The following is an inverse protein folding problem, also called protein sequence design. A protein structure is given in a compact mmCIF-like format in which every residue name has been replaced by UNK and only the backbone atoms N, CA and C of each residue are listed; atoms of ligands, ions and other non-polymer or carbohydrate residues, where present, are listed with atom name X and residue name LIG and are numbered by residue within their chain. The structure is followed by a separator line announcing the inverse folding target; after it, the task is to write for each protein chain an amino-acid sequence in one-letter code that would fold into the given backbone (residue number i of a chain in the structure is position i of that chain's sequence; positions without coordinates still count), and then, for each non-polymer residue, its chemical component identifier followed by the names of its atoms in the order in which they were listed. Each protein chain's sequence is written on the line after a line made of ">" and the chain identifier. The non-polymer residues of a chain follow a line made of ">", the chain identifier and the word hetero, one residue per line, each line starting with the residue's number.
data_IF_464330424200
#
_entry.id   IF_464330424200
#
_cell.length_a   1.000
_cell.length_b   1.000
_cell.length_c   1.000
_cell.angle_alpha   90.00
_cell.angle_beta   90.00
_cell.angle_gamma   90.00
#
_symmetry.space_group_name_H-M   'P 1'
#
loop_
_entity.id
_entity.type
_entity.pdbx_description
1 polymer ?
#
# COMPACT_ATOMS: atom_id res chain seq x y z
N UNK A 1 -26.06 -47.57 8.59
CA UNK A 1 -25.62 -46.84 9.40
C UNK A 1 -24.23 -46.00 8.69
N UNK A 2 -24.40 -45.65 7.10
CA UNK A 2 -23.65 -44.85 6.40
C UNK A 2 -24.07 -43.59 6.16
N UNK A 3 -24.87 -42.80 6.72
CA UNK A 3 -25.16 -41.37 6.59
C UNK A 3 -24.73 -40.33 7.18
N UNK A 4 -24.09 -40.48 8.23
CA UNK A 4 -23.30 -39.45 9.14
C UNK A 4 -21.94 -39.45 9.10
N UNK A 5 -21.31 -39.80 8.02
CA UNK A 5 -19.77 -39.86 7.63
C UNK A 5 -19.72 -38.85 7.08
N UNK A 6 -20.55 -38.41 5.75
CA UNK A 6 -20.57 -37.54 4.54
C UNK A 6 -20.62 -36.12 5.30
N UNK A 7 -20.68 -35.76 6.59
CA UNK A 7 -20.93 -34.43 7.23
C UNK A 7 -19.74 -33.75 7.53
N UNK A 8 -18.39 -33.97 7.67
CA UNK A 8 -17.53 -33.96 8.06
C UNK A 8 -15.98 -33.71 7.28
N UNK A 9 -16.42 -33.49 6.15
CA UNK A 9 -15.44 -32.92 4.85
C UNK A 9 -15.91 -31.70 4.91
N UNK A 10 -16.19 -30.64 6.41
CA UNK A 10 -15.94 -29.56 5.91
C UNK A 10 -14.98 -28.32 6.31
N UNK A 11 -13.71 -28.90 5.49
CA UNK A 11 -12.95 -27.66 5.48
C UNK A 11 -13.63 -26.32 5.63
N UNK A 12 -13.51 -25.33 6.63
CA UNK A 12 -14.57 -24.33 6.56
C UNK A 12 -13.95 -23.72 5.70
N UNK A 13 -14.99 -23.42 4.40
CA UNK A 13 -14.79 -22.91 3.59
C UNK A 13 -15.63 -21.45 4.22
N UNK A 14 -14.65 -20.27 4.49
CA UNK A 14 -15.08 -18.98 4.88
C UNK A 14 -15.74 -18.19 3.83
N UNK A 15 -16.85 -17.71 4.43
CA UNK A 15 -18.17 -17.40 3.16
C UNK A 15 -17.07 -16.23 2.83
N UNK A 16 -17.39 -16.14 0.97
CA UNK A 16 -16.34 -15.15 0.06
C UNK A 16 -16.60 -13.96 0.13
N UNK A 17 -18.37 -13.90 0.77
CA UNK A 17 -18.47 -12.24 1.71
C UNK A 17 -18.01 -12.02 2.96
N UNK A 18 -17.72 -13.02 3.57
CA UNK A 18 -17.00 -12.86 4.82
C UNK A 18 -15.21 -12.45 4.29
N UNK A 19 -14.37 -12.66 3.83
CA UNK A 19 -13.36 -12.60 2.90
C UNK A 19 -13.02 -11.39 2.36
N UNK A 20 -14.41 -11.19 1.07
CA UNK A 20 -14.05 -9.74 1.08
C UNK A 20 -14.74 -8.13 2.27
N UNK A 21 -14.90 -8.82 3.07
CA UNK A 21 -15.91 -7.79 4.40
C UNK A 21 -13.79 -7.69 5.38
N UNK A 22 -13.47 -8.82 5.16
CA UNK A 22 -11.97 -8.51 5.75
C UNK A 22 -10.90 -8.30 4.85
N UNK A 23 -11.22 -7.87 3.87
CA UNK A 23 -10.43 -7.02 2.58
C UNK A 23 -10.36 -5.65 2.52
N UNK A 24 -11.92 -5.97 2.48
CA UNK A 24 -12.29 -4.41 2.66
C UNK A 24 -12.00 -3.09 4.09
N UNK A 25 -11.91 -4.26 5.51
CA UNK A 25 -11.19 -3.91 6.39
C UNK A 25 -10.16 -3.42 6.46
N UNK A 26 -9.21 -4.46 5.84
CA UNK A 26 -7.65 -4.10 5.54
C UNK A 26 -7.81 -3.39 4.70
N UNK A 27 -7.65 -3.15 3.92
CA UNK A 27 -7.65 -2.02 2.96
C UNK A 27 -8.23 -0.51 3.44
N UNK A 28 -9.47 -0.43 4.73
CA UNK A 28 -9.56 0.76 5.32
C UNK A 28 -8.23 0.90 6.36
N UNK A 29 -8.05 0.00 6.68
CA UNK A 29 -6.23 0.01 7.85
C UNK A 29 -5.70 1.29 7.16
N UNK A 30 -5.22 0.43 5.50
CA UNK A 30 -4.22 0.56 4.96
C UNK A 30 -4.38 2.16 4.75
N UNK A 31 -4.93 2.47 3.97
CA UNK A 31 -5.42 3.63 3.25
C UNK A 31 -5.52 4.63 4.68
N UNK A 32 -6.10 3.99 5.80
CA UNK A 32 -5.90 5.54 6.74
C UNK A 32 -4.22 5.49 7.42
N UNK A 33 -3.83 4.26 7.50
CA UNK A 33 -2.51 4.05 7.81
C UNK A 33 -1.61 5.10 7.31
N UNK A 34 -1.87 4.78 5.80
CA UNK A 34 -1.02 5.30 4.98
C UNK A 34 -1.34 7.23 4.37
N UNK A 35 -2.41 7.59 4.82
CA UNK A 35 -2.88 8.81 4.57
C UNK A 35 -2.45 9.62 6.13
N UNK A 36 -2.32 8.92 6.98
CA UNK A 36 -2.14 9.66 8.76
C UNK A 36 -0.81 9.04 9.44
N UNK A 37 -0.28 8.14 8.88
CA UNK A 37 1.27 8.07 9.53
C UNK A 37 2.03 8.56 9.25
N UNK A 38 2.07 9.26 7.32
CA UNK A 38 3.45 9.93 6.98
C UNK A 38 3.19 11.11 6.77
N UNK A 39 1.74 11.67 7.61
CA UNK A 39 1.71 12.75 7.06
C UNK A 39 0.96 13.69 8.37
N UNK A 40 0.26 13.03 9.14
CA UNK A 40 -0.26 13.87 10.28
C UNK A 40 0.84 13.58 12.06
N UNK A 41 1.25 12.29 11.61
CA UNK A 41 2.16 11.57 12.84
C UNK A 41 3.85 12.03 12.59
N UNK A 42 4.33 11.43 11.76
CA UNK A 42 5.67 11.68 11.55
C UNK A 42 5.66 12.88 10.13
N UNK A 43 5.95 14.45 10.75
CA UNK A 43 5.81 15.24 9.67
C UNK A 43 7.13 16.00 8.69
N UNK A 44 7.55 14.87 8.19
CA UNK A 44 8.41 14.65 7.26
C UNK A 44 8.51 15.18 6.20
N UNK A 45 7.26 15.49 5.57
CA UNK A 45 6.70 15.72 4.27
C UNK A 45 6.53 14.73 3.39
N UNK A 46 6.96 13.76 3.63
CA UNK A 46 7.18 13.10 2.64
C UNK A 46 6.51 12.62 1.63
N UNK A 47 6.44 13.32 0.28
CA UNK A 47 6.00 12.99 -0.65
C UNK A 47 4.97 14.63 -0.80
N UNK A 48 5.02 15.54 0.16
CA UNK A 48 4.53 16.87 -0.16
C UNK A 48 5.44 17.80 -0.38
N UNK A 49 6.50 18.10 -0.32
CA UNK A 49 7.90 19.00 -0.93
C UNK A 49 9.69 18.32 -0.44
N UNK A 50 9.88 19.32 -0.95
CA UNK A 50 11.61 19.05 -0.33
C UNK A 50 11.70 19.12 1.11
N UNK A 51 12.52 17.85 1.66
CA UNK A 51 12.93 18.30 2.84
C UNK A 51 13.57 19.20 3.22
N UNK A 52 13.92 19.97 3.95
CA UNK A 52 14.41 21.36 4.77
C UNK A 52 14.95 21.07 6.28
N UNK A 53 15.63 21.97 6.48
CA UNK A 53 16.02 22.54 8.11
C UNK A 53 14.65 22.48 9.18
N UNK A 54 13.71 23.12 8.11
CA UNK A 54 12.08 23.74 9.26
C UNK A 54 11.72 21.89 9.50
N UNK A 55 11.88 21.42 8.26
CA UNK A 55 11.51 19.55 8.59
C UNK A 55 12.05 18.88 9.93
N UNK A 56 13.90 18.84 9.53
CA UNK A 56 14.36 18.64 10.95
C UNK A 56 13.80 19.04 12.18
N UNK A 57 13.82 20.71 11.95
CA UNK A 57 13.09 21.24 13.64
C UNK A 57 11.90 20.49 13.99
N UNK A 58 10.89 20.19 13.22
CA UNK A 58 9.38 19.35 13.43
C UNK A 58 9.86 18.49 14.00
N UNK A 59 10.50 17.21 13.30
CA UNK A 59 10.88 15.86 13.71
C UNK A 59 11.06 15.84 15.19
N UNK A 60 12.75 16.88 15.25
CA UNK A 60 13.18 16.73 16.19
C UNK A 60 12.42 17.06 17.58
N UNK A 61 11.63 18.22 17.50
CA UNK A 61 10.59 18.92 18.24
C UNK A 61 9.44 17.74 19.17
N UNK A 62 9.40 16.79 17.79
CA UNK A 62 8.27 15.74 17.91
C UNK A 62 8.84 14.15 17.69
N UNK A 63 10.27 13.58 18.04
CA UNK A 63 10.68 12.64 17.91
C UNK A 63 10.41 11.62 18.05
N UNK A 64 9.79 10.92 18.96
CA UNK A 64 8.66 10.05 19.65
C UNK A 64 6.98 9.55 18.62
N UNK A 65 6.47 11.06 18.66
CA UNK A 65 5.49 10.68 17.21
C UNK A 65 6.02 10.16 16.24
N UNK A 66 6.95 10.75 15.41
CA UNK A 66 8.01 10.77 14.13
C UNK A 66 8.53 9.25 14.32
N UNK A 67 9.04 8.89 15.55
CA UNK A 67 9.31 6.69 15.78
C UNK A 67 8.39 6.13 15.65
N UNK A 68 6.67 7.09 16.67
CA UNK A 68 5.78 5.72 16.21
C UNK A 68 5.16 5.81 14.69
N UNK A 69 5.59 6.85 14.21
CA UNK A 69 4.85 6.78 12.40
C UNK A 69 5.16 5.56 12.16
N UNK A 70 6.72 5.68 11.76
CA UNK A 70 7.59 4.30 11.51
C UNK A 70 6.66 2.96 11.97
N UNK A 71 6.46 2.93 13.31
CA UNK A 71 5.98 1.74 13.66
C UNK A 71 4.67 1.20 12.96
N UNK A 72 3.80 2.68 13.22
CA UNK A 72 2.38 2.02 12.64
C UNK A 72 2.80 1.82 10.70
N UNK A 73 3.59 2.31 10.23
CA UNK A 73 3.79 1.91 8.63
C UNK A 73 3.89 0.38 8.91
N UNK A 74 4.34 -0.40 9.91
CA UNK A 74 5.05 -1.36 9.96
C UNK A 74 3.90 -2.16 9.84
N UNK A 75 2.90 -1.66 10.77
CA UNK A 75 1.73 -2.57 10.76
C UNK A 75 0.59 -2.51 9.69
N UNK A 76 1.00 -1.25 8.62
CA UNK A 76 -0.01 -0.81 7.31
C UNK A 76 0.47 -2.09 6.53
N UNK A 77 1.58 -2.58 6.39
CA UNK A 77 2.74 -3.26 5.45
C UNK A 77 1.96 -4.77 5.69
N UNK A 78 2.05 -5.12 7.29
CA UNK A 78 1.58 -6.34 7.29
C UNK A 78 0.23 -6.51 7.18
N UNK A 79 -0.73 -5.77 7.28
CA UNK A 79 -2.27 -5.47 6.42
C UNK A 79 -2.10 -5.55 5.07
N UNK A 80 -1.33 -4.79 4.39
CA UNK A 80 -0.86 -5.56 2.71
C UNK A 80 -0.74 -6.31 2.25
N UNK A 81 0.31 -7.57 3.38
CA UNK A 81 0.26 -8.75 2.90
C UNK A 81 -0.76 -9.04 3.00
N UNK A 82 -1.72 -9.25 4.46
CA UNK A 82 -2.68 -10.20 4.51
C UNK A 82 -3.85 -9.53 3.46
N UNK A 83 -3.83 -8.25 3.11
CA UNK A 83 -4.91 -7.96 1.91
C UNK A 83 -4.30 -8.94 0.49
N UNK A 84 -2.95 -9.16 0.13
CA UNK A 84 -2.63 -9.59 -0.94
C UNK A 84 -3.24 -11.19 -1.19
N UNK A 85 -3.41 -11.84 0.10
CA UNK A 85 -4.02 -12.97 0.38
C UNK A 85 -5.21 -12.84 -0.13
N UNK A 86 -6.12 -12.00 0.47
CA UNK A 86 -7.53 -12.47 0.13
C UNK A 86 -8.24 -12.16 -1.01
N UNK A 87 -7.25 -11.36 -1.82
CA UNK A 87 -7.19 -10.42 -2.73
C UNK A 87 -7.07 -11.64 -4.34
N UNK A 88 -5.93 -12.50 -3.93
CA UNK A 88 -5.89 -14.01 -4.50
C UNK A 88 -6.94 -14.91 -4.03
N UNK A 89 -7.31 -15.14 -3.04
CA UNK A 89 -8.44 -15.77 -2.90
C UNK A 89 -9.86 -15.51 -3.48
N UNK A 90 -9.98 -14.40 -3.42
CA UNK A 90 -11.59 -13.63 -4.59
C UNK A 90 -11.25 -13.76 -5.49
N UNK A 91 -10.04 -13.58 -6.14
CA UNK A 91 -10.00 -13.60 -7.65
C UNK A 91 -9.10 -14.83 -8.24
N UNK A 92 -8.55 -15.56 -7.92
CA UNK A 92 -8.12 -16.55 -8.16
C UNK A 92 -9.16 -17.54 -9.43
N UNK A 93 -10.78 -17.43 -9.34
CA UNK A 93 -11.50 -18.02 -10.08
C UNK A 93 -11.20 -17.54 -11.77
N UNK A 94 -10.84 -16.46 -11.24
CA UNK A 94 -10.85 -15.57 -12.96
C UNK A 94 -9.73 -16.42 -13.17
N UNK A 95 -8.51 -15.99 -12.50
CA UNK A 95 -7.26 -16.96 -13.33
C UNK A 95 -6.37 -16.98 -12.37
N UNK A 96 -5.88 -18.39 -12.10
CA UNK A 96 -4.90 -18.64 -10.70
C UNK A 96 -3.54 -17.84 -10.67
N UNK A 97 -3.01 -17.72 -12.18
CA UNK A 97 -1.79 -17.52 -12.59
C UNK A 97 -1.44 -15.77 -12.35
N UNK A 98 -2.92 -14.60 -13.33
CA UNK A 98 -2.77 -13.96 -12.88
C UNK A 98 -2.82 -12.77 -11.35
N UNK A 99 -3.80 -13.94 -10.70
CA UNK A 99 -4.29 -13.45 -9.18
C UNK A 99 -2.64 -13.04 -8.54
N UNK A 100 -2.04 -14.76 -8.50
CA UNK A 100 -0.34 -14.65 -8.05
C UNK A 100 0.24 -13.85 -8.63
N UNK A 101 0.39 -13.38 -10.02
CA UNK A 101 1.16 -12.30 -10.31
C UNK A 101 1.18 -11.18 -9.40
N UNK A 102 -0.53 -10.96 -9.25
CA UNK A 102 -1.13 -9.54 -8.77
C UNK A 102 -0.42 -9.61 -7.00
N UNK A 103 -0.53 -10.55 -6.49
CA UNK A 103 -0.19 -10.71 -5.45
C UNK A 103 1.09 -10.50 -4.99
N UNK A 104 2.00 -11.13 -6.17
CA UNK A 104 3.43 -11.22 -6.04
C UNK A 104 4.24 -9.68 -6.04
N UNK A 105 3.55 -8.60 -6.71
CA UNK A 105 3.52 -7.60 -7.16
C UNK A 105 3.00 -6.99 -5.91
N UNK A 106 2.29 -6.89 -4.94
CA UNK A 106 1.82 -6.43 -3.70
C UNK A 106 3.27 -7.00 -2.94
N UNK A 107 3.45 -8.20 -2.87
CA UNK A 107 3.89 -8.45 -2.07
C UNK A 107 5.40 -7.82 -1.87
N UNK A 108 5.87 -7.74 -3.35
CA UNK A 108 7.48 -7.12 -3.15
C UNK A 108 7.15 -5.57 -3.15
N UNK A 109 6.04 -4.54 -3.32
CA UNK A 109 5.33 -3.77 -2.67
C UNK A 109 5.73 -3.20 -1.63
N UNK A 110 5.13 -4.51 -0.66
CA UNK A 110 5.18 -4.36 1.02
C UNK A 110 6.46 -4.22 1.65
N UNK A 111 7.69 -5.24 1.01
CA UNK A 111 8.77 -5.86 1.36
C UNK A 111 9.64 -4.49 0.96
N UNK A 112 9.48 -3.64 -0.04
CA UNK A 112 10.49 -2.72 -0.62
C UNK A 112 10.47 -1.36 0.05
N UNK A 113 8.77 -1.21 0.34
CA UNK A 113 8.04 -0.17 1.69
C UNK A 113 8.46 -0.55 3.01
N UNK A 114 8.49 -1.87 3.31
CA UNK A 114 9.09 -2.15 4.68
C UNK A 114 10.68 -1.86 4.96
N UNK A 115 11.35 -2.39 3.87
CA UNK A 115 12.76 -2.06 4.35
C UNK A 115 13.15 -0.59 4.32
N UNK A 116 12.32 0.66 3.16
CA UNK A 116 12.56 1.71 3.22
C UNK A 116 12.74 2.74 4.85
N UNK A 117 11.62 1.84 5.96
CA UNK A 117 11.74 2.27 6.97
C UNK A 117 12.44 2.53 7.29
N UNK A 118 13.81 1.95 7.51
CA UNK A 118 15.10 1.93 7.78
C UNK A 118 15.31 3.84 7.56
N UNK A 119 15.29 4.03 6.54
CA UNK A 119 15.52 5.52 6.71
C UNK A 119 14.80 6.35 7.61
N UNK A 120 13.38 6.14 8.12
CA UNK A 120 13.03 6.83 8.75
C UNK A 120 12.93 6.48 10.07
N UNK A 121 13.80 5.79 10.52
CA UNK A 121 14.70 5.42 12.01
C UNK A 121 15.94 5.99 11.96
N UNK A 122 16.53 5.99 11.36
CA UNK A 122 18.04 6.28 10.87
C UNK A 122 17.89 7.92 11.14
N UNK A 123 17.25 8.57 10.62
CA UNK A 123 16.81 9.99 10.59
C UNK A 123 16.55 10.67 12.56
N UNK A 124 15.73 9.48 13.00
CA UNK A 124 15.48 9.71 14.51
C UNK A 124 16.88 9.31 15.18
N UNK A 125 17.45 8.20 14.74
CA UNK A 125 18.30 8.13 15.54
C UNK A 125 19.74 9.21 15.86
N UNK A 126 19.85 9.91 14.27
CA UNK A 126 20.81 10.99 14.17
C UNK A 126 19.96 12.27 14.92
N UNK A 127 19.19 12.85 14.87
CA UNK A 127 18.01 13.76 15.19
C UNK A 127 18.46 13.46 16.77
N UNK A 128 18.32 12.68 17.08
CA UNK A 128 18.40 12.04 18.77
C UNK A 128 19.60 12.15 19.79
N UNK A 129 20.34 12.51 18.83
CA UNK A 129 21.73 13.15 19.49
C UNK A 129 22.55 11.55 20.45
N UNK A 130 22.73 10.91 19.37
CA UNK A 130 22.98 9.85 20.14
C UNK A 130 24.97 9.84 19.98
N UNK A 131 25.73 9.55 21.47
CA UNK A 131 26.91 9.68 21.35
C UNK A 131 27.88 9.30 20.75
N UNK A 132 27.53 7.86 19.38
CA UNK A 132 28.02 7.29 18.12
C UNK A 132 28.74 8.14 17.40
N UNK A 133 27.37 9.40 17.16
CA UNK A 133 27.63 10.07 16.22
C UNK A 133 28.58 11.94 16.26
N UNK A 134 29.20 12.31 17.35
CA UNK A 134 30.74 12.90 17.93
C UNK A 134 31.23 13.20 16.66
N UNK A 135 31.73 12.77 16.06
CA UNK A 135 33.04 12.82 14.70
C UNK A 135 32.32 13.55 14.06
N UNK A 136 31.34 13.78 13.80
CA UNK A 136 29.87 14.39 12.65
C UNK A 136 29.74 15.68 13.02
N UNK A 137 30.23 16.63 12.36
CA UNK A 137 29.59 18.10 12.89
C UNK A 137 27.99 18.13 12.29
N UNK A 138 27.58 19.08 13.04
CA UNK A 138 26.05 19.40 13.11
C UNK A 138 25.66 19.64 11.78
N UNK A 139 26.23 20.22 10.91
CA UNK A 139 25.99 20.57 9.65
C UNK A 139 26.05 19.55 8.66
N UNK A 140 27.04 18.36 8.92
CA UNK A 140 26.84 16.93 7.98
C UNK A 140 25.69 16.25 8.79
N UNK A 141 25.56 16.25 9.79
CA UNK A 141 24.48 15.54 10.50
C UNK A 141 22.97 15.99 9.59
N UNK A 142 22.78 17.38 9.73
CA UNK A 142 21.67 17.96 9.33
C UNK A 142 21.50 17.76 7.58
N UNK A 143 23.07 17.91 6.91
CA UNK A 143 22.94 17.25 5.10
C UNK A 143 22.07 15.40 5.35
N UNK A 144 22.87 14.98 6.08
CA UNK A 144 22.47 13.34 6.22
C UNK A 144 21.22 13.21 6.51
N UNK A 145 20.29 13.78 7.22
CA UNK A 145 19.36 13.44 7.64
C UNK A 145 18.09 14.04 6.46
N UNK A 146 18.26 15.22 5.90
CA UNK A 146 17.69 15.51 4.37
C UNK A 146 18.15 14.67 3.69
N UNK A 147 19.05 14.44 3.28
CA UNK A 147 19.19 13.17 2.17
C UNK A 147 18.62 11.87 2.83
N UNK A 148 18.64 11.71 3.80
CA UNK A 148 17.88 9.85 4.00
C UNK A 148 16.43 10.43 4.02
N UNK A 149 15.84 11.52 4.37
CA UNK A 149 14.19 11.91 4.13
C UNK A 149 13.99 11.85 2.50
N UNK A 150 14.94 12.61 2.02
CA UNK A 150 14.74 12.19 0.17
C UNK A 150 14.93 10.90 -0.20
N UNK A 151 16.11 10.15 0.54
CA UNK A 151 15.86 8.50 -0.27
C UNK A 151 14.61 7.42 0.23
N UNK A 152 13.46 8.14 1.95
CA UNK A 152 12.75 7.32 1.89
C UNK A 152 11.64 7.85 1.04
N UNK A 153 11.41 9.01 0.44
CA UNK A 153 10.48 9.37 -0.83
C UNK A 153 10.58 8.67 -2.18
N UNK A 154 11.87 8.66 -2.41
CA UNK A 154 12.23 7.84 -3.80
C UNK A 154 12.18 6.15 -3.52
N UNK A 155 12.30 5.76 -1.97
CA UNK A 155 12.33 4.21 -1.88
C UNK A 155 10.74 4.09 -1.92
N UNK A 156 10.00 4.82 -1.15
CA UNK A 156 8.55 4.77 -1.45
C UNK A 156 7.98 4.60 -3.14
N UNK A 157 8.17 5.62 -3.79
CA UNK A 157 7.89 5.60 -5.09
C UNK A 157 8.31 4.39 -6.17
N UNK A 158 9.63 4.02 -5.69
CA UNK A 158 9.92 2.44 -6.13
C UNK A 158 8.90 1.51 -6.17
N UNK A 159 8.38 1.51 -4.63
CA UNK A 159 7.23 0.42 -4.03
C UNK A 159 6.17 1.23 -5.06
N UNK A 160 5.43 1.94 -5.10
CA UNK A 160 4.60 2.12 -5.88
C UNK A 160 4.74 1.91 -6.95
N UNK A 161 5.97 1.95 -7.92
CA UNK A 161 5.52 1.08 -9.39
C UNK A 161 5.03 -0.39 -9.00
N UNK A 162 5.45 -1.02 -8.18
CA UNK A 162 5.18 -2.22 -8.03
C UNK A 162 3.58 -2.51 -7.51
N UNK A 163 3.26 -1.35 -6.58
CA UNK A 163 1.80 -1.47 -6.02
C UNK A 163 1.09 -1.19 -7.46
N UNK A 164 1.45 -0.11 -8.03
CA UNK A 164 0.54 0.23 -9.56
C UNK A 164 0.33 -1.11 -10.17
N UNK A 165 1.81 -2.08 -10.75
CA UNK A 165 1.40 -3.28 -11.77
C UNK A 165 0.23 -3.74 -10.77
N UNK A 166 0.19 -4.05 -9.60
CA UNK A 166 -0.67 -4.83 -8.93
C UNK A 166 -1.70 -4.40 -8.90
N UNK A 167 -2.17 -3.21 -8.77
CA UNK A 167 -3.43 -2.49 -8.98
C UNK A 167 -3.79 -2.37 -10.78
N UNK A 168 -3.10 -2.74 -11.46
CA UNK A 168 -3.57 -2.52 -12.85
C UNK A 168 -4.15 -3.99 -13.12
N UNK A 169 -3.13 -4.79 -12.35
CA UNK A 169 -3.56 -6.49 -12.75
C UNK A 169 -5.09 -6.88 -11.72
N UNK A 170 -5.06 -6.21 -10.06
CA UNK A 170 -6.15 -6.33 -10.23
C UNK A 170 -7.78 -6.10 -10.44
N UNK A 171 -7.14 -4.31 -10.89
CA UNK A 171 -9.01 -3.94 -11.93
C UNK A 171 -9.03 -4.88 -13.21
N UNK A 172 -7.77 -5.29 -13.91
CA UNK A 172 -8.50 -6.66 -14.75
C UNK A 172 -8.86 -7.28 -14.32
N UNK A 173 -8.36 -8.14 -13.00
CA UNK A 173 -9.35 -9.56 -12.92
C UNK A 173 -10.78 -8.95 -12.76
N UNK A 174 -10.63 -7.96 -11.34
CA UNK A 174 -12.53 -7.31 -11.19
C UNK A 174 -13.02 -7.07 -12.45
N UNK A 175 -12.85 -5.77 -13.73
CA UNK A 175 -13.22 -6.11 -14.79
C UNK A 175 -13.79 -7.62 -15.11
N UNK A 176 -12.75 -8.61 -14.98
CA UNK A 176 -13.01 -9.84 -15.21
C UNK A 176 -13.75 -10.42 -14.94
N UNK A 177 -13.91 -10.45 -13.89
CA UNK A 177 -14.69 -11.47 -12.53
C UNK A 177 -16.21 -11.77 -13.03
N UNK A 178 -17.09 -10.24 -13.29
CA UNK A 178 -18.39 -10.30 -13.39
C UNK A 178 -19.31 -10.00 -11.92
N UNK A 179 -18.66 -10.57 -11.14
CA UNK A 179 -19.09 -10.62 -9.73
C UNK A 179 -18.88 -9.55 -8.69
N UNK A 180 -17.98 -8.56 -8.85
CA UNK A 180 -17.88 -6.97 -9.46
C UNK A 180 -18.31 -6.18 -9.85
N UNK A 181 -18.61 -4.83 -9.97
CA UNK A 181 -18.80 -3.93 -10.47
C UNK A 181 -17.48 -3.76 -11.71
N UNK A 182 -17.54 -3.69 -13.18
CA UNK A 182 -16.60 -3.19 -13.95
C UNK A 182 -16.19 -2.05 -13.48
N UNK A 183 -16.43 -1.01 -12.91
CA UNK A 183 -16.09 -0.06 -13.22
C UNK A 183 -15.18 0.15 -12.36
N UNK A 184 -15.22 -0.38 -10.84
CA UNK A 184 -14.18 -0.80 -9.93
C UNK A 184 -12.61 -0.93 -10.51
N UNK A 185 -12.94 -1.65 -11.42
CA UNK A 185 -11.70 -2.41 -12.13
C UNK A 185 -10.82 -1.66 -12.84
N UNK A 186 -11.92 -0.63 -13.57
CA UNK A 186 -11.59 0.38 -14.59
C UNK A 186 -10.60 1.65 -14.07
N UNK A 187 -11.29 1.61 -12.84
CA UNK A 187 -10.80 2.90 -12.02
C UNK A 187 -9.63 2.12 -11.28
N UNK A 188 -9.69 1.15 -10.67
CA UNK A 188 -8.45 0.77 -9.84
C UNK A 188 -7.03 0.49 -11.20
N UNK A 189 -7.41 0.14 -12.52
CA UNK A 189 -6.22 0.16 -13.34
C UNK A 189 -5.84 1.28 -13.66
N UNK A 190 -6.61 2.40 -13.85
CA UNK A 190 -6.13 3.74 -14.12
C UNK A 190 -5.14 4.43 -13.47
N UNK A 191 -5.82 3.97 -11.83
CA UNK A 191 -5.26 4.57 -10.55
C UNK A 191 -3.65 3.64 -10.29
N UNK A 192 -3.72 2.49 -10.85
CA UNK A 192 -2.19 1.64 -10.98
C UNK A 192 -1.48 2.06 -12.20
N UNK A 193 -1.65 2.62 -12.91
CA UNK A 193 -0.96 3.02 -14.38
C UNK A 193 -0.64 4.56 -13.92
N UNK A 194 -1.20 5.36 -12.70
CA UNK A 194 -1.00 6.16 -12.22
C UNK A 194 0.13 5.87 -11.28
N UNK A 195 0.24 5.08 -10.39
CA UNK A 195 1.41 4.79 -9.92
C UNK A 195 2.43 4.36 -10.05
N UNK A 196 2.66 3.69 -11.28
CA UNK A 196 3.77 3.45 -12.20
C UNK A 196 4.21 4.30 -12.38
N UNK A 197 3.81 5.88 -13.41
CA UNK A 197 4.15 6.70 -14.06
C UNK A 197 5.07 7.41 -13.03
N UNK A 198 4.51 7.17 -11.28
CA UNK A 198 4.77 8.32 -10.68
C UNK A 198 6.23 8.22 -10.28
N UNK A 199 6.78 7.47 -10.66
CA UNK A 199 8.48 7.43 -10.48
C UNK A 199 8.92 7.99 -11.64
N UNK A 200 8.73 8.03 -13.23
CA UNK A 200 9.05 8.69 -14.22
C UNK A 200 8.76 10.06 -14.20
N UNK A 201 7.97 10.64 -13.83
CA UNK A 201 7.56 11.77 -13.06
C UNK A 201 8.62 12.79 -12.39
N UNK A 202 8.68 11.78 -11.47
CA UNK A 202 9.64 12.28 -10.18
C UNK A 202 11.49 12.35 -11.18
N UNK A 203 12.03 11.19 -11.66
CA UNK A 203 12.94 11.21 -11.83
C UNK A 203 13.47 12.40 -13.24
N UNK A 204 12.83 11.99 -14.26
CA UNK A 204 12.31 12.86 -15.17
C UNK A 204 12.79 14.30 -15.14
N UNK A 205 13.68 14.93 -15.55
CA UNK A 205 13.51 16.74 -14.64
C UNK A 205 12.17 17.76 -15.25
N UNK A 206 11.47 17.71 -16.90
CA UNK A 206 11.11 18.29 -17.41
C UNK A 206 9.64 18.07 -16.71
N UNK A 207 9.41 16.66 -16.24
CA UNK A 207 8.58 16.11 -15.37
C UNK A 207 7.87 16.22 -14.23
N UNK A 208 9.25 16.38 -13.44
CA UNK A 208 9.48 17.05 -12.09
C UNK A 208 8.76 18.43 -11.55
N UNK A 209 9.28 19.08 -13.05
CA UNK A 209 8.55 20.59 -12.49
C UNK A 209 6.97 20.93 -12.51
N UNK A 210 6.39 19.72 -13.15
CA UNK A 210 5.00 19.90 -13.52
C UNK A 210 4.28 19.51 -12.52
N UNK A 211 5.10 19.45 -10.98
CA UNK A 211 4.43 18.74 -10.20
C UNK A 211 2.77 17.72 -10.29
N UNK A 212 2.97 16.89 -11.08
CA UNK A 212 1.63 16.30 -11.10
C UNK A 212 1.62 15.05 -10.46
N UNK A 213 2.14 14.77 -9.29
CA UNK A 213 2.06 13.99 -7.79
C UNK A 213 0.67 14.33 -7.49
N UNK A 214 0.07 15.19 -7.45
CA UNK A 214 -1.39 15.03 -6.03
C UNK A 214 -2.01 14.97 -7.63
N UNK A 215 -2.33 14.90 -8.95
CA UNK A 215 -3.03 14.70 -10.08
C UNK A 215 -3.15 13.51 -10.07
N UNK A 216 -1.35 12.77 -10.01
CA UNK A 216 -1.73 11.34 -10.24
C UNK A 216 -2.27 10.56 -9.19
N UNK A 217 -1.75 11.19 -7.78
CA UNK A 217 -2.36 10.08 -6.84
C UNK A 217 -3.69 10.13 -6.49
N UNK A 218 -4.35 11.65 -6.25
CA UNK A 218 -6.03 11.66 -6.29
C UNK A 218 -6.98 10.55 -7.10
N UNK A 219 -6.77 10.20 -8.25
CA UNK A 219 -7.75 9.70 -8.93
C UNK A 219 -7.46 8.01 -8.40
N UNK A 220 -6.43 7.94 -8.00
CA UNK A 220 -5.86 6.52 -7.97
C UNK A 220 -6.40 6.59 -6.25
N UNK A 221 -6.65 7.08 -5.55
CA UNK A 221 -6.97 6.85 -4.21
C UNK A 221 -8.27 7.30 -4.14
N UNK A 222 -9.45 7.88 -5.04
CA UNK A 222 -10.65 7.48 -5.15
C UNK A 222 -11.02 6.34 -5.50
N UNK A 223 -9.91 5.63 -6.41
CA UNK A 223 -10.25 4.12 -7.11
C UNK A 223 -10.33 3.17 -6.09
N UNK A 224 -9.10 3.19 -5.05
CA UNK A 224 -8.97 2.55 -3.77
C UNK A 224 -9.85 2.75 -2.80
N UNK A 225 -10.70 4.19 -2.48
CA UNK A 225 -11.21 3.87 -1.55
C UNK A 225 -12.56 3.87 -2.13
N UNK A 226 -13.27 3.74 -3.10
CA UNK A 226 -14.15 3.43 -3.69
C UNK A 226 -14.65 1.52 -3.80
N UNK A 227 -13.23 1.02 -4.04
CA UNK A 227 -13.08 -0.43 -4.13
C UNK A 227 -13.40 -1.10 -2.43
N UNK A 228 -12.92 -0.23 -1.28
CA UNK A 228 -12.69 -0.23 -0.26
C UNK A 228 -13.83 -0.50 0.55
N UNK A 229 -14.73 0.58 -0.14
CA UNK A 229 -16.57 1.01 0.30
C UNK A 229 -17.10 -0.16 -0.18
N UNK A 230 -16.97 -0.87 -1.53
CA UNK A 230 -17.88 -1.51 -1.87
C UNK A 230 -17.40 -3.02 -1.40
N UNK A 231 -15.94 -3.06 -0.75
CA UNK A 231 -16.06 -4.88 -0.39
C UNK A 231 -16.36 -4.70 1.06
N UNK A 232 -16.45 -3.74 2.24
CA UNK A 232 -16.81 -3.47 3.52
C UNK A 232 -18.09 -3.49 3.22
N UNK A 233 -19.01 -2.80 2.31
CA UNK A 233 -20.85 -2.76 2.42
C UNK A 233 -21.04 -3.61 1.11
N UNK A 234 -20.84 -3.76 0.05
CA UNK A 234 -21.58 -4.65 -0.40
C UNK A 234 -21.00 -6.23 -0.73
N UNK A 235 -19.58 -6.56 -0.95
CA UNK A 235 -19.05 -7.46 -0.84
C UNK A 235 -18.75 -7.62 -2.09
N UNK A 236 -19.50 -9.32 -2.52
CA UNK A 236 -19.33 -9.52 -3.81
C UNK A 236 -20.98 -10.46 -4.24
N UNK A 237 -21.05 -10.42 -5.54
CA UNK A 237 -22.14 -11.59 -5.77
C UNK A 237 -21.62 -13.13 -5.53
N UNK A 238 -21.87 -13.54 -4.95
CA UNK A 238 -21.85 -14.78 -4.31
C UNK A 238 -21.91 -15.77 -5.19
N UNK A 239 -23.43 -15.39 -6.02
CA UNK A 239 -23.81 -16.74 -6.53
C UNK A 239 -22.81 -16.76 -7.83
N UNK A 240 -22.46 -15.56 -8.48
CA UNK A 240 -21.32 -15.99 -9.74
C UNK A 240 -20.26 -15.99 -9.46
N UNK A 241 -19.87 -15.76 -7.89
CA UNK A 241 -18.29 -16.45 -7.76
C UNK A 241 -18.14 -17.57 -7.41
N UNK A 242 -19.43 -18.39 -7.16
CA UNK A 242 -19.31 -19.61 -6.97
C UNK A 242 -19.68 -20.14 -8.07
N UNK A 243 -20.55 -19.65 -9.17
CA UNK A 243 -20.60 -20.37 -10.50
C UNK A 243 -19.63 -20.45 -11.19
N UNK A 244 -18.41 -19.15 -10.77
CA UNK A 244 -17.05 -19.20 -11.57
C UNK A 244 -15.99 -20.11 -10.73
N UNK A 245 -16.25 -20.26 -9.56
CA UNK A 245 -14.96 -21.18 -8.83
C UNK A 245 -15.94 -22.44 -9.26
N UNK A 246 -16.66 -23.12 -9.49
CA UNK A 246 -17.57 -24.86 -9.75
C UNK A 246 -16.88 -24.74 -11.41
N UNK A 247 -16.66 -24.30 -12.31
CA UNK A 247 -16.02 -23.84 -13.63
C UNK A 247 -14.92 -24.29 -13.28
N UNK A 248 -14.02 -24.30 -12.97
CA UNK A 248 -12.59 -24.72 -12.94
C UNK A 248 -12.17 -25.75 -12.71
#
# INVERSE_FOLDING_TARGET
>A
MNREIAANDVTAQYSPLLQARIGGFLYLLIILGGLFAPFAVAPSGMMLGEPSLQTLAKIQHSILSYEFGGVAQLVVYACDVSLALVFYELLKPVSKKIALLAAYFRLTFAAIASANIINHFVVSIILGGSHSLDEFSPGQLQALAITLLKMRTLGFDIALFFFGLHCAIVGYLLYRSTYFPRILGIALAIGGLGYVANIFVRVIPILAELHLFPYIMFPAGIAEMALTLWLLVRGLNVVRWSERTNAL
#
